data_IF_825671843659
#
_entry.id   IF_825671843659
#
_cell.length_a   1.000
_cell.length_b   1.000
_cell.length_c   1.000
_cell.angle_alpha   90.00
_cell.angle_beta   90.00
_cell.angle_gamma   90.00
#
_symmetry.space_group_name_H-M   'P 1'
#
loop_
_entity.id
_entity.type
_entity.pdbx_description
1 polymer ?
#
# COMPACT_ATOMS: atom_id res chain seq x y z
N UNK A 1 18.87 -5.82 -18.49
CA UNK A 1 17.98 -7.12 -17.64
C UNK A 1 19.61 -7.28 -16.35
N UNK A 2 20.68 -7.89 -17.61
CA UNK A 2 21.57 -8.64 -16.62
C UNK A 2 22.01 -7.55 -15.37
N UNK A 3 22.49 -6.36 -15.20
CA UNK A 3 23.38 -5.19 -14.46
C UNK A 3 22.30 -4.70 -13.18
N UNK A 4 21.15 -4.97 -13.35
CA UNK A 4 20.28 -5.10 -12.22
C UNK A 4 19.61 -6.16 -10.92
N UNK A 5 20.14 -7.65 -11.84
CA UNK A 5 19.88 -8.64 -10.84
C UNK A 5 20.31 -8.18 -8.85
N UNK A 6 21.70 -7.78 -9.35
CA UNK A 6 22.35 -7.71 -7.69
C UNK A 6 21.79 -6.14 -7.15
N UNK A 7 20.97 -5.62 -7.32
CA UNK A 7 19.84 -5.14 -6.79
C UNK A 7 18.81 -6.00 -6.06
N UNK A 8 18.93 -7.00 -6.39
CA UNK A 8 17.43 -7.83 -5.56
C UNK A 8 17.25 -7.56 -4.33
N UNK A 9 16.17 -7.60 -3.32
CA UNK A 9 16.06 -8.06 -2.63
C UNK A 9 16.32 -9.39 -1.65
N UNK A 10 17.68 -9.57 -0.59
CA UNK A 10 17.81 -10.86 -0.40
C UNK A 10 17.88 -10.83 0.92
N UNK A 11 17.46 -12.19 1.23
CA UNK A 11 17.51 -12.24 2.82
C UNK A 11 18.47 -13.31 3.55
N UNK A 12 18.53 -13.32 4.53
CA UNK A 12 19.67 -14.53 5.04
C UNK A 12 19.84 -15.56 4.43
N UNK A 13 18.41 -16.12 3.89
CA UNK A 13 19.24 -17.26 3.26
C UNK A 13 19.59 -17.49 1.88
N UNK A 14 19.89 -15.97 0.97
CA UNK A 14 20.79 -16.23 -0.09
C UNK A 14 19.77 -15.45 -1.10
N UNK A 15 18.66 -16.21 -1.00
CA UNK A 15 17.96 -16.27 -2.09
C UNK A 15 16.88 -15.07 -2.55
N UNK A 16 17.31 -14.49 -4.50
CA UNK A 16 16.47 -13.28 -4.37
C UNK A 16 14.82 -13.42 -3.85
N UNK A 17 14.18 -11.87 -3.83
CA UNK A 17 12.64 -11.93 -3.25
C UNK A 17 12.02 -11.68 -4.20
N UNK A 18 11.27 -12.86 -4.74
CA UNK A 18 10.57 -12.05 -6.41
C UNK A 18 9.24 -11.91 -6.58
N UNK A 19 8.75 -11.09 -7.07
CA UNK A 19 7.37 -10.52 -6.43
C UNK A 19 6.47 -11.22 -8.07
N UNK A 20 7.52 -11.89 -8.81
CA UNK A 20 6.75 -12.82 -9.88
C UNK A 20 8.01 -13.23 -10.64
N UNK A 21 7.60 -13.88 -11.56
CA UNK A 21 8.44 -15.08 -12.61
C UNK A 21 9.89 -13.51 -13.44
N UNK A 22 10.91 -13.67 -12.62
CA UNK A 22 12.08 -13.03 -13.18
C UNK A 22 11.73 -11.46 -12.87
N UNK A 23 10.83 -11.23 -11.87
CA UNK A 23 10.78 -9.82 -11.41
C UNK A 23 11.10 -9.95 -10.08
N UNK A 24 12.07 -9.78 -9.40
CA UNK A 24 12.71 -9.14 -8.35
C UNK A 24 12.41 -7.69 -7.73
N UNK A 25 12.17 -7.98 -6.13
CA UNK A 25 11.82 -6.92 -5.49
C UNK A 25 13.75 -6.10 -5.13
N UNK A 26 13.28 -4.82 -5.40
CA UNK A 26 14.90 -4.31 -5.77
C UNK A 26 14.94 -3.55 -4.15
N UNK A 27 16.48 -3.50 -3.87
CA UNK A 27 17.25 -2.14 -3.43
C UNK A 27 17.28 -0.71 -4.25
N UNK A 28 16.52 0.14 -3.69
CA UNK A 28 16.84 0.87 -4.61
C UNK A 28 17.90 2.10 -4.93
N UNK A 29 19.06 1.62 -4.73
CA UNK A 29 20.29 2.04 -5.44
C UNK A 29 20.27 3.10 -5.43
N UNK A 30 21.63 3.99 -5.96
CA UNK A 30 21.59 5.48 -6.81
C UNK A 30 21.47 4.84 -8.06
N UNK A 31 22.42 4.00 -8.67
CA UNK A 31 22.42 3.09 -9.78
C UNK A 31 21.00 2.77 -10.15
N UNK A 32 20.30 2.73 -9.53
CA UNK A 32 19.12 2.03 -10.26
C UNK A 32 18.07 2.90 -9.97
N UNK A 33 18.02 4.46 -9.31
CA UNK A 33 17.40 5.52 -9.05
C UNK A 33 17.82 6.01 -10.72
N UNK A 34 18.79 6.39 -11.16
CA UNK A 34 19.37 6.67 -12.11
C UNK A 34 19.18 5.85 -13.38
N UNK A 35 18.80 5.10 -13.25
CA UNK A 35 18.45 3.83 -14.33
C UNK A 35 17.47 4.63 -14.79
N UNK A 36 16.47 4.21 -13.45
CA UNK A 36 14.70 4.45 -13.87
C UNK A 36 14.79 6.13 -14.25
N UNK A 37 14.99 7.04 -13.98
CA UNK A 37 15.47 8.68 -14.51
C UNK A 37 15.18 8.53 -15.95
N UNK A 38 17.03 7.58 -16.51
CA UNK A 38 17.03 8.06 -17.61
C UNK A 38 16.54 6.89 -18.56
N UNK A 39 15.68 6.17 -18.32
CA UNK A 39 15.58 4.58 -18.88
C UNK A 39 14.42 4.60 -19.16
N UNK A 40 13.42 5.05 -17.76
CA UNK A 40 12.30 4.83 -17.85
C UNK A 40 11.54 6.23 -17.94
N UNK A 41 11.32 7.23 -17.15
CA UNK A 41 11.05 8.50 -16.72
C UNK A 41 10.85 9.13 -17.77
N UNK A 42 12.15 9.78 -18.46
CA UNK A 42 12.73 10.47 -19.44
C UNK A 42 12.02 10.06 -21.07
N UNK A 43 12.00 8.63 -21.41
CA UNK A 43 11.19 8.20 -22.45
C UNK A 43 9.31 8.12 -22.35
N UNK A 44 9.13 8.23 -21.20
CA UNK A 44 7.62 8.11 -21.18
C UNK A 44 7.47 9.95 -21.31
N UNK A 45 7.94 10.63 -20.37
CA UNK A 45 7.97 12.60 -20.91
C UNK A 45 8.14 12.31 -22.12
N UNK A 46 8.97 12.11 -22.84
CA UNK A 46 9.92 12.22 -24.24
C UNK A 46 8.33 12.06 -25.30
N UNK A 47 7.36 10.99 -24.53
CA UNK A 47 6.27 10.51 -25.29
C UNK A 47 5.20 11.16 -25.23
N UNK A 48 4.73 12.06 -24.48
CA UNK A 48 4.04 13.02 -23.93
C UNK A 48 3.01 12.46 -22.92
N UNK A 49 3.72 11.26 -22.20
CA UNK A 49 2.91 11.38 -20.92
C UNK A 49 3.32 12.05 -19.72
N UNK A 50 1.97 12.75 -19.47
CA UNK A 50 1.56 13.74 -18.30
C UNK A 50 1.74 13.13 -16.43
N UNK A 51 1.52 11.50 -16.69
CA UNK A 51 1.09 11.11 -15.23
C UNK A 51 2.37 9.97 -14.79
N UNK A 52 2.97 9.89 -13.67
CA UNK A 52 3.80 8.69 -13.67
C UNK A 52 3.24 8.10 -12.28
N UNK A 53 3.20 6.83 -12.58
CA UNK A 53 2.98 5.97 -11.58
C UNK A 53 3.82 5.23 -10.72
N UNK A 54 4.22 5.55 -9.79
CA UNK A 54 5.58 4.31 -8.71
C UNK A 54 4.65 3.55 -7.98
N UNK A 55 4.80 2.55 -7.83
CA UNK A 55 3.44 1.56 -6.99
C UNK A 55 4.56 0.90 -6.13
N UNK A 56 3.84 0.81 -5.03
CA UNK A 56 4.44 -0.30 -3.76
C UNK A 56 5.85 -0.01 -3.27
N UNK A 57 6.47 1.06 -2.76
CA UNK A 57 7.57 1.23 -2.40
C UNK A 57 7.81 0.04 -1.44
N UNK A 58 8.40 -1.14 -1.18
CA UNK A 58 7.99 -2.58 -0.49
C UNK A 58 9.16 -2.78 0.15
N UNK A 59 9.97 -2.51 0.82
CA UNK A 59 11.10 -3.33 1.35
C UNK A 59 10.86 -4.61 2.39
N UNK A 60 10.62 -5.74 2.04
CA UNK A 60 10.89 -6.50 2.85
C UNK A 60 11.56 -6.65 4.33
N UNK A 61 11.01 -6.69 5.34
CA UNK A 61 11.85 -6.44 6.36
C UNK A 61 12.75 -8.03 6.58
N UNK A 62 12.67 -8.96 6.47
CA UNK A 62 13.36 -9.61 6.41
C UNK A 62 14.68 -10.08 5.07
N UNK A 63 14.45 -8.80 4.24
CA UNK A 63 15.70 -8.61 3.02
C UNK A 63 16.63 -7.84 3.59
N UNK A 64 17.68 -7.51 2.97
CA UNK A 64 19.21 -6.44 3.85
C UNK A 64 20.42 -7.23 3.68
N UNK A 65 20.43 -8.28 3.58
CA UNK A 65 21.52 -9.39 2.82
C UNK A 65 22.25 -9.05 1.47
N UNK A 66 21.73 -8.47 0.47
CA UNK A 66 22.81 -8.14 -0.51
C UNK A 66 23.52 -7.18 -0.58
N UNK A 67 24.39 -7.18 -1.75
CA UNK A 67 25.51 -6.40 -1.62
C UNK A 67 25.20 -5.04 -1.96
N UNK A 68 24.55 -4.87 -2.38
CA UNK A 68 23.92 -3.34 -2.94
C UNK A 68 23.01 -2.72 -1.85
N UNK A 69 22.64 -3.89 -0.75
CA UNK A 69 22.32 -3.27 0.62
C UNK A 69 23.42 -2.94 1.21
N UNK A 70 24.31 -3.59 1.42
CA UNK A 70 25.65 -3.31 2.07
C UNK A 70 26.53 -2.04 1.70
N UNK A 71 26.33 -1.47 0.38
CA UNK A 71 26.75 -0.78 -0.16
C UNK A 71 26.03 0.61 0.66
N UNK A 72 24.94 0.76 0.54
CA UNK A 72 23.78 1.85 0.59
C UNK A 72 23.64 1.58 2.31
N UNK A 73 24.22 0.76 3.35
CA UNK A 73 24.15 1.06 4.37
C UNK A 73 25.62 1.80 5.18
N UNK A 74 27.02 1.30 4.30
CA UNK A 74 28.22 2.05 4.47
C UNK A 74 28.07 3.20 4.09
N UNK A 75 27.19 3.85 2.93
CA UNK A 75 27.35 5.08 1.95
C UNK A 75 26.00 5.90 3.32
N UNK A 76 25.23 5.42 4.31
CA UNK A 76 23.90 6.24 4.50
C UNK A 76 24.98 5.88 6.56
N UNK A 77 25.18 5.27 7.17
CA UNK A 77 25.79 5.00 8.40
C UNK A 77 27.38 5.27 8.82
N UNK A 78 28.23 5.28 7.37
CA UNK A 78 29.63 5.74 7.79
C UNK A 78 30.46 4.54 8.01
N UNK A 79 29.81 3.72 8.56
CA UNK A 79 30.27 2.51 9.63
C UNK A 79 29.98 0.81 9.02
N UNK A 80 30.66 0.00 8.82
CA UNK A 80 30.40 -1.63 8.44
C UNK A 80 28.78 -1.97 8.74
N UNK A 81 28.66 -3.45 7.30
CA UNK A 81 27.28 -3.04 7.54
C UNK A 81 27.13 -4.74 8.69
N UNK A 82 25.83 -4.46 9.53
CA UNK A 82 26.15 -5.45 10.67
C UNK A 82 24.71 -6.05 9.81
N UNK A 83 24.51 -7.44 10.29
CA UNK A 83 23.68 -8.43 10.65
C UNK A 83 22.37 -7.89 11.28
N UNK A 84 21.17 -7.86 10.22
CA UNK A 84 19.80 -7.33 11.10
C UNK A 84 19.61 -8.62 12.15
N UNK A 85 19.51 -9.85 11.86
CA UNK A 85 19.63 -10.66 12.94
C UNK A 85 20.08 -10.78 14.01
N UNK A 86 21.31 -10.56 14.82
CA UNK A 86 22.07 -10.56 15.27
C UNK A 86 21.57 -10.04 16.28
N UNK A 87 21.05 -8.47 16.54
CA UNK A 87 20.43 -7.92 17.38
C UNK A 87 19.61 -6.52 17.26
N UNK A 88 18.58 -6.26 17.99
CA UNK A 88 17.37 -5.26 17.95
C UNK A 88 17.95 -4.34 17.46
N UNK A 89 18.91 -3.51 17.61
CA UNK A 89 19.87 -2.41 17.24
C UNK A 89 19.90 -2.68 15.72
N UNK A 90 20.16 -3.74 15.60
CA UNK A 90 20.48 -3.75 14.45
C UNK A 90 19.57 -3.94 12.92
N UNK A 91 18.33 -4.65 13.35
CA UNK A 91 16.89 -4.65 13.03
C UNK A 91 16.57 -3.21 13.19
N UNK A 92 16.49 -2.58 14.07
CA UNK A 92 15.71 -1.31 13.63
C UNK A 92 16.60 -0.58 12.79
N UNK A 93 18.10 -0.60 12.86
CA UNK A 93 18.78 0.38 11.70
C UNK A 93 18.86 -0.17 10.55
N UNK A 94 18.48 -1.79 10.21
CA UNK A 94 18.23 -2.13 9.26
C UNK A 94 17.28 -2.42 8.18
N UNK A 95 15.98 -1.57 9.15
CA UNK A 95 14.56 -1.22 8.62
C UNK A 95 14.43 0.46 8.46
N UNK A 96 15.27 1.29 9.38
CA UNK A 96 15.24 2.71 9.33
C UNK A 96 15.94 3.08 7.68
N UNK A 97 17.05 2.25 7.75
CA UNK A 97 17.45 2.13 5.73
C UNK A 97 16.87 1.74 4.89
N UNK A 98 16.00 0.62 5.06
CA UNK A 98 15.17 0.28 4.13
C UNK A 98 14.27 1.38 4.07
N UNK A 99 13.46 2.05 5.07
CA UNK A 99 12.75 3.19 4.47
C UNK A 99 13.73 4.39 3.89
N UNK A 100 14.72 4.77 4.29
CA UNK A 100 15.37 5.71 3.92
C UNK A 100 15.40 5.69 2.45
N UNK A 101 15.65 4.45 1.80
CA UNK A 101 15.70 4.16 0.33
C UNK A 101 14.59 4.49 -0.46
N UNK A 102 14.20 3.85 0.09
CA UNK A 102 12.60 4.15 -0.88
C UNK A 102 11.97 5.88 -0.67
N UNK A 103 12.31 6.25 0.67
CA UNK A 103 11.68 7.67 0.75
C UNK A 103 12.81 8.60 -0.48
N UNK A 104 14.43 8.07 -0.24
CA UNK A 104 15.21 8.87 -1.36
C UNK A 104 14.57 8.79 -2.70
N UNK A 105 14.55 7.53 -3.10
CA UNK A 105 14.31 6.87 -4.24
C UNK A 105 12.81 7.56 -5.19
N UNK A 106 11.94 7.58 -4.39
CA UNK A 106 10.63 8.25 -5.02
C UNK A 106 10.65 10.11 -4.92
N UNK A 107 11.47 10.92 -4.01
CA UNK A 107 11.62 12.01 -4.06
C UNK A 107 12.75 12.52 -5.05
N UNK A 108 13.71 11.67 -4.84
CA UNK A 108 14.68 11.88 -6.39
C UNK A 108 13.85 11.66 -7.93
N UNK A 109 13.69 10.43 -8.03
CA UNK A 109 12.42 10.34 -9.50
C UNK A 109 11.66 11.20 -9.70
N UNK A 110 10.76 11.39 -8.76
CA UNK A 110 9.80 12.56 -8.83
C UNK A 110 10.00 13.63 -8.87
N UNK A 111 11.20 14.40 -8.17
CA UNK A 111 11.38 15.88 -8.57
C UNK A 111 11.83 15.77 -10.21
N UNK A 112 12.72 14.82 -10.42
CA UNK A 112 13.33 14.59 -11.45
C UNK A 112 12.22 14.94 -12.96
N UNK A 113 11.50 13.68 -12.48
CA UNK A 113 9.97 13.95 -13.28
C UNK A 113 9.36 15.09 -14.03
N UNK A 114 9.26 15.93 -12.81
CA UNK A 114 8.69 17.42 -12.29
C UNK A 114 9.29 18.42 -13.10
N UNK A 115 11.09 18.49 -12.89
CA UNK A 115 12.09 18.85 -13.45
C UNK A 115 12.02 18.67 -14.72
N UNK A 116 12.14 17.38 -15.35
CA UNK A 116 12.37 17.01 -16.97
C UNK A 116 10.59 17.57 -17.17
N UNK A 117 9.89 17.20 -17.15
CA UNK A 117 8.66 17.35 -18.00
C UNK A 117 8.12 19.20 -17.96
N UNK A 118 8.83 19.97 -16.88
CA UNK A 118 8.73 21.45 -17.33
C UNK A 118 9.88 22.21 -18.03
N UNK A 119 10.89 21.13 -18.56
CA UNK A 119 11.67 21.22 -19.27
C UNK A 119 11.44 21.32 -21.32
N UNK A 120 9.92 20.55 -20.66
CA UNK A 120 9.28 20.24 -21.95
C UNK A 120 8.09 20.73 -22.15
N UNK A 121 7.82 22.09 -21.58
CA UNK A 121 6.37 22.44 -20.89
C UNK A 121 5.57 21.96 -20.94
N UNK A 122 5.73 20.35 -20.01
CA UNK A 122 4.74 19.71 -19.82
C UNK A 122 4.71 20.05 -18.09
N UNK A 123 3.62 19.79 -17.80
CA UNK A 123 3.12 19.65 -16.20
C UNK A 123 2.86 17.96 -15.58
N UNK A 124 4.23 17.59 -15.26
CA UNK A 124 3.72 15.94 -14.99
C UNK A 124 3.57 15.85 -13.45
N UNK A 125 2.34 15.18 -13.28
CA UNK A 125 1.86 14.29 -12.40
C UNK A 125 2.56 13.32 -11.81
N UNK A 126 2.79 13.00 -10.51
CA UNK A 126 3.30 12.18 -9.92
C UNK A 126 2.57 11.58 -8.41
N UNK A 127 2.37 10.01 -8.66
CA UNK A 127 1.53 9.18 -7.81
C UNK A 127 2.15 8.04 -7.32
N UNK A 128 1.29 7.44 -6.07
CA UNK A 128 2.04 6.48 -5.60
C UNK A 128 1.09 5.24 -5.49
N UNK A 129 0.44 4.59 -6.01
CA UNK A 129 -0.25 3.29 -5.50
C UNK A 129 0.65 2.06 -4.75
N UNK A 130 -0.10 2.72 -3.56
CA UNK A 130 -0.27 2.04 -2.34
C UNK A 130 -0.71 1.18 -1.48
N UNK A 131 -0.28 0.11 -0.46
CA UNK A 131 -1.20 -0.42 0.12
C UNK A 131 -0.80 0.67 1.90
N UNK A 132 -1.91 0.33 2.52
CA UNK A 132 -2.11 0.81 3.89
C UNK A 132 -0.42 0.16 4.45
N UNK A 133 -0.77 0.97 6.28
CA UNK A 133 0.59 0.81 6.81
C UNK A 133 0.10 -0.77 7.68
N UNK A 134 -1.64 -0.87 7.57
CA UNK A 134 -1.95 -1.66 7.90
C UNK A 134 -1.60 -3.07 7.69
N UNK A 135 -1.52 -3.08 6.53
CA UNK A 135 -1.21 -4.29 5.27
C UNK A 135 0.44 -4.49 5.35
N UNK A 136 1.41 -3.42 5.29
CA UNK A 136 2.17 -3.75 5.35
C UNK A 136 2.88 -3.76 6.58
N UNK A 137 2.06 -3.72 7.60
CA UNK A 137 2.58 -4.05 9.19
C UNK A 137 2.50 -5.63 9.40
N UNK A 138 1.06 -6.35 8.57
CA UNK A 138 0.89 -7.86 8.99
C UNK A 138 1.81 -8.42 7.54
N UNK A 139 2.05 -7.73 6.60
CA UNK A 139 2.81 -8.45 5.52
C UNK A 139 4.47 -8.33 5.64
N UNK A 140 5.13 -8.04 7.08
CA UNK A 140 6.51 -7.39 7.15
C UNK A 140 6.96 -6.73 6.28
N UNK A 141 6.56 -6.03 5.82
CA UNK A 141 6.82 -4.45 4.72
C UNK A 141 7.25 -3.77 5.49
N UNK A 142 8.56 -3.14 4.88
CA UNK A 142 8.77 -1.41 5.63
C UNK A 142 9.02 -0.67 4.51
N UNK A 143 7.87 0.28 4.26
CA UNK A 143 7.86 1.53 3.45
C UNK A 143 7.33 2.88 3.92
N UNK A 144 8.05 3.94 3.54
CA UNK A 144 8.08 5.48 4.01
C UNK A 144 6.29 5.88 3.73
N UNK A 145 5.57 5.22 3.15
CA UNK A 145 4.20 5.74 2.45
C UNK A 145 3.97 6.90 3.43
N UNK A 146 3.85 7.02 4.60
CA UNK A 146 3.24 8.10 5.09
C UNK A 146 4.12 9.21 5.72
N UNK A 147 5.46 9.11 4.89
CA UNK A 147 6.50 10.62 5.04
C UNK A 147 6.10 10.77 3.84
N UNK A 148 6.19 10.14 2.38
CA UNK A 148 5.80 10.44 0.94
C UNK A 148 4.95 11.81 1.03
N UNK A 149 3.86 11.68 2.07
CA UNK A 149 2.58 12.55 2.03
C UNK A 149 3.42 13.90 1.75
N UNK A 150 4.22 14.11 2.36
CA UNK A 150 5.26 15.24 2.99
C UNK A 150 5.90 16.02 1.32
N UNK A 151 6.50 15.16 0.70
CA UNK A 151 7.08 15.46 -0.36
C UNK A 151 6.35 16.20 -1.65
N UNK A 152 6.91 17.33 -1.85
CA UNK A 152 6.58 18.37 -2.58
C UNK A 152 6.25 17.92 -3.91
N UNK A 153 6.93 16.65 -4.14
CA UNK A 153 7.11 16.15 -5.73
C UNK A 153 5.71 14.87 -6.05
N UNK A 154 5.42 14.59 -5.24
CA UNK A 154 4.00 13.87 -4.73
C UNK A 154 2.65 14.56 -4.72
N UNK A 155 2.04 14.04 -5.78
CA UNK A 155 0.49 14.60 -5.61
C UNK A 155 -0.52 14.32 -5.52
N UNK A 156 -0.73 12.72 -5.34
CA UNK A 156 -1.30 11.86 -4.81
C UNK A 156 -1.00 10.24 -4.60
N UNK A 157 -1.97 10.05 -4.31
CA UNK A 157 -1.85 8.15 -3.96
C UNK A 157 -3.12 7.48 -4.75
N UNK A 158 -2.86 6.03 -4.55
CA UNK A 158 -3.89 4.98 -5.30
C UNK A 158 -3.88 4.33 -4.09
N UNK A 159 -4.84 4.02 -3.10
CA UNK A 159 -5.20 3.38 -2.25
C UNK A 159 -5.38 1.83 -2.72
N UNK A 160 -4.39 1.10 -2.58
CA UNK A 160 -4.62 0.09 -2.98
C UNK A 160 -5.42 -1.19 -1.66
N UNK A 161 -6.55 -0.98 -1.95
CA UNK A 161 -7.26 -1.53 -0.52
C UNK A 161 -8.42 -2.50 -1.66
N UNK A 162 -7.73 -3.41 -1.57
CA UNK A 162 -8.60 -4.48 -2.47
C UNK A 162 -9.29 -5.75 -1.97
N UNK A 163 -9.95 -6.47 -2.44
CA UNK A 163 -10.46 -7.47 -1.53
C UNK A 163 -9.61 -8.73 -1.33
N UNK A 164 -8.51 -9.06 -1.49
CA UNK A 164 -7.91 -9.40 -0.99
C UNK A 164 -6.70 -9.31 -0.01
N UNK A 165 -6.63 -7.91 -0.23
CA UNK A 165 -5.37 -7.55 1.34
C UNK A 165 -6.57 -7.28 1.93
N UNK A 166 -7.91 -7.02 2.17
CA UNK A 166 -9.19 -7.22 3.54
C UNK A 166 -9.33 -8.23 3.89
N UNK A 167 -8.77 -9.26 3.33
CA UNK A 167 -9.03 -11.08 3.90
C UNK A 167 -8.19 -11.40 4.71
N UNK A 168 -7.10 -10.88 4.76
CA UNK A 168 -6.07 -10.86 6.39
C UNK A 168 -6.83 -11.25 7.47
N UNK A 169 -6.07 -12.33 8.03
CA UNK A 169 -7.31 -13.03 9.31
C UNK A 169 -6.64 -12.77 10.08
N UNK A 170 -7.73 -11.44 11.55
CA UNK A 170 -7.59 -10.76 12.47
C UNK A 170 -8.10 -11.98 13.43
N UNK A 171 -7.54 -11.65 14.80
CA UNK A 171 -7.58 -12.30 16.21
C UNK A 171 -8.68 -10.99 16.67
N UNK A 172 -10.14 -11.57 17.10
CA UNK A 172 -11.00 -10.74 17.77
C UNK A 172 -11.55 -11.93 18.58
N UNK A 173 -11.94 -11.16 19.67
CA UNK A 173 -12.93 -12.19 20.71
C UNK A 173 -13.05 -13.82 20.59
N UNK A 174 -11.53 -14.27 21.07
CA UNK A 174 -11.21 -15.72 20.74
C UNK A 174 -11.24 -16.29 19.52
N UNK A 175 -11.70 -15.49 18.29
CA UNK A 175 -11.43 -16.28 17.10
C UNK A 175 -10.67 -15.10 16.30
N UNK A 176 -9.80 -16.07 15.38
CA UNK A 176 -9.57 -15.90 14.12
C UNK A 176 -9.79 -16.36 12.88
N UNK A 177 -10.50 -14.68 12.35
CA UNK A 177 -10.94 -15.12 10.89
C UNK A 177 -10.78 -13.90 10.33
N UNK A 178 -11.14 -14.04 9.01
CA UNK A 178 -11.38 -12.79 8.04
C UNK A 178 -12.56 -11.92 8.60
N UNK A 179 -12.49 -10.74 8.29
CA UNK A 179 -13.01 -9.21 8.46
C UNK A 179 -13.04 -8.49 7.49
N UNK A 180 -13.32 -8.93 6.13
CA UNK A 180 -13.28 -8.36 5.06
C UNK A 180 -13.91 -6.76 5.25
N UNK A 181 -14.70 -6.49 6.01
CA UNK A 181 -15.61 -5.42 5.84
C UNK A 181 -14.84 -4.54 6.98
N UNK A 182 -14.43 -5.11 7.99
CA UNK A 182 -13.73 -3.72 8.94
C UNK A 182 -12.12 -3.79 8.57
N UNK A 183 -11.66 -4.70 8.11
CA UNK A 183 -10.14 -4.50 7.67
C UNK A 183 -10.35 -3.44 6.60
N UNK A 184 -11.07 -3.95 5.54
CA UNK A 184 -10.94 -2.55 4.56
C UNK A 184 -11.56 -1.60 5.25
N UNK A 185 -12.80 -1.04 6.01
CA UNK A 185 -12.81 0.08 6.41
C UNK A 185 -11.37 1.05 7.33
N UNK A 186 -10.44 -0.32 7.80
CA UNK A 186 -9.63 0.58 8.20
C UNK A 186 -8.76 0.79 7.43
N UNK A 187 -8.44 -0.28 6.54
CA UNK A 187 -7.22 0.10 5.38
C UNK A 187 -7.95 1.62 5.09
N UNK A 188 -8.94 1.77 4.40
CA UNK A 188 -9.58 2.62 3.35
C UNK A 188 -9.21 4.22 4.52
N UNK A 189 -9.49 3.78 5.61
CA UNK A 189 -9.39 5.29 6.73
C UNK A 189 -8.03 5.79 7.09
N UNK A 190 -7.03 4.26 6.98
CA UNK A 190 -5.61 4.64 7.29
C UNK A 190 -5.03 5.68 5.68
N UNK A 191 -5.52 5.03 4.65
CA UNK A 191 -4.91 5.89 3.70
C UNK A 191 -5.99 7.40 3.45
N UNK A 192 -7.13 7.31 3.93
CA UNK A 192 -7.71 9.17 3.62
C UNK A 192 -6.76 9.83 5.00
N UNK A 193 -6.77 9.38 6.19
CA UNK A 193 -5.56 9.80 7.30
C UNK A 193 -4.39 10.63 7.08
N UNK A 194 -3.66 9.46 6.12
CA UNK A 194 -2.08 9.86 5.81
C UNK A 194 -2.56 11.02 4.91
N UNK A 195 -3.24 11.07 3.87
CA UNK A 195 -3.17 12.10 2.95
C UNK A 195 -4.29 13.68 3.02
N UNK A 196 -5.34 13.00 3.86
CA UNK A 196 -6.27 14.63 4.06
C UNK A 196 -5.66 15.52 4.47
N UNK A 197 -4.29 15.71 5.62
CA UNK A 197 -3.74 16.72 6.39
C UNK A 197 -2.90 17.44 5.19
N UNK A 198 -2.74 16.83 4.37
CA UNK A 198 -1.50 17.01 3.58
C UNK A 198 -2.21 17.63 2.00
N UNK A 199 -3.16 17.71 1.84
CA UNK A 199 -4.33 18.06 0.60
C UNK A 199 -3.53 17.49 -0.47
N UNK A 200 -3.05 16.12 -0.63
CA UNK A 200 -2.81 15.45 -1.59
C UNK A 200 -4.05 14.86 -2.26
N UNK A 201 -4.01 14.33 -3.77
CA UNK A 201 -5.45 13.85 -3.70
C UNK A 201 -5.08 12.11 -3.68
N UNK A 202 -6.11 11.60 -3.16
CA UNK A 202 -6.30 10.21 -3.28
C UNK A 202 -7.50 9.72 -3.92
N UNK A 203 -7.06 8.56 -4.80
CA UNK A 203 -7.54 7.54 -5.55
C UNK A 203 -8.12 6.54 -4.50
N UNK A 204 -9.66 5.63 -4.84
CA UNK A 204 -9.13 4.74 -4.39
C UNK A 204 -9.54 3.52 -5.12
N UNK A 205 -8.75 2.17 -4.99
CA UNK A 205 -8.76 1.02 -5.76
C UNK A 205 -10.49 0.44 -5.44
N UNK A 206 -10.87 -0.05 -5.94
CA UNK A 206 -11.96 -1.04 -6.12
C UNK A 206 -11.98 -2.59 -6.64
N UNK A 207 -12.53 -3.37 -6.48
CA UNK A 207 -11.85 -5.13 -6.80
C UNK A 207 -13.09 -5.71 -6.68
N UNK A 208 -13.53 -5.71 -8.06
CA UNK A 208 -14.68 -6.60 -8.02
C UNK A 208 -14.46 -8.52 -8.19
N UNK A 209 -13.18 -8.42 -8.33
CA UNK A 209 -12.51 -10.30 -8.43
C UNK A 209 -11.30 -10.06 -7.95
N UNK A 210 -10.46 -10.51 -7.21
CA UNK A 210 -9.52 -10.49 -6.38
C UNK A 210 -8.27 -11.58 -6.95
N UNK A 211 -7.06 -11.52 -6.60
CA UNK A 211 -5.95 -12.28 -7.34
C UNK A 211 -5.75 -14.16 -6.80
N UNK A 212 -6.72 -14.07 -5.62
CA UNK A 212 -6.96 -15.47 -5.19
C UNK A 212 -8.09 -16.06 -5.69
N UNK A 213 -7.93 -17.58 -6.60
CA UNK A 213 -8.66 -18.32 -7.22
C UNK A 213 -9.63 -18.62 -5.78
N UNK A 214 -10.90 -18.10 -5.96
CA UNK A 214 -12.17 -17.95 -5.28
C UNK A 214 -13.40 -18.31 -6.32
N UNK A 215 -14.18 -18.75 -5.63
CA UNK A 215 -15.58 -18.94 -6.62
C UNK A 215 -16.59 -17.40 -6.51
N UNK A 216 -17.86 -17.56 -7.54
CA UNK A 216 -18.35 -16.22 -7.96
C UNK A 216 -19.21 -15.85 -6.67
N UNK A 217 -19.24 -16.55 -5.41
CA UNK A 217 -20.39 -16.48 -4.51
C UNK A 217 -19.49 -15.54 -3.45
N UNK A 218 -18.21 -16.09 -3.56
CA UNK A 218 -17.11 -15.06 -2.67
C UNK A 218 -16.79 -14.12 -3.23
N UNK A 219 -16.49 -13.65 -4.44
CA UNK A 219 -15.85 -12.53 -5.21
C UNK A 219 -16.93 -11.63 -4.75
N UNK A 220 -18.27 -11.36 -5.02
CA UNK A 220 -19.65 -10.81 -5.22
C UNK A 220 -19.68 -10.65 -3.67
N UNK A 221 -20.00 -11.75 -2.58
CA UNK A 221 -19.46 -11.23 -0.76
C UNK A 221 -18.72 -10.43 -0.57
N UNK A 222 -17.53 -10.42 -0.77
CA UNK A 222 -16.19 -9.79 -0.31
C UNK A 222 -16.39 -8.34 -1.10
N UNK A 223 -16.52 -8.56 -2.14
CA UNK A 223 -16.50 -7.16 -3.22
C UNK A 223 -17.38 -6.46 -2.71
N UNK A 224 -18.67 -6.51 -2.48
CA UNK A 224 -19.77 -6.27 -1.32
C UNK A 224 -19.31 -5.42 0.03
N UNK A 225 -18.66 -6.13 0.43
CA UNK A 225 -17.91 -6.07 1.67
C UNK A 225 -16.72 -4.66 2.10
N UNK A 226 -16.20 -4.99 0.61
CA UNK A 226 -15.25 -3.86 0.55
C UNK A 226 -15.48 -2.75 -0.20
N UNK A 227 -16.67 -2.60 -1.13
CA UNK A 227 -16.95 -1.50 -1.75
C UNK A 227 -18.16 -0.79 -0.68
N UNK A 228 -18.96 -1.26 0.42
CA UNK A 228 -19.63 -0.67 1.35
C UNK A 228 -18.87 -0.13 2.39
N UNK A 229 -17.45 -0.83 2.26
CA UNK A 229 -16.17 0.00 4.02
C UNK A 229 -16.06 1.39 2.78
N UNK A 230 -15.71 1.60 1.35
CA UNK A 230 -15.37 2.50 0.83
C UNK A 230 -16.12 3.93 0.73
N UNK A 231 -17.56 3.29 0.86
CA UNK A 231 -18.82 4.40 0.24
C UNK A 231 -18.55 5.42 2.18
N UNK A 232 -18.11 4.71 2.96
CA UNK A 232 -17.97 5.17 4.32
C UNK A 232 -16.66 6.56 4.45
N UNK A 233 -16.43 6.62 3.12
CA UNK A 233 -15.50 7.97 3.25
C UNK A 233 -15.72 8.94 1.90
N UNK A 234 -17.00 9.64 2.03
CA UNK A 234 -17.56 10.42 1.08
C UNK A 234 -16.73 11.40 0.46
N UNK A 235 -15.81 11.87 1.07
CA UNK A 235 -14.92 12.89 0.33
C UNK A 235 -14.12 12.22 -0.46
N UNK A 236 -14.10 11.34 -0.97
CA UNK A 236 -13.00 10.26 -2.20
C UNK A 236 -14.36 10.24 -2.89
N UNK A 237 -13.53 10.85 -4.29
CA UNK A 237 -15.09 10.87 -5.66
C UNK A 237 -14.36 10.42 -6.29
N UNK A 238 -12.57 9.96 -6.31
CA UNK A 238 -11.92 9.31 -7.39
C UNK A 238 -11.64 8.04 -7.04
N UNK A 239 -11.95 6.78 -8.45
CA UNK A 239 -11.99 5.41 -8.37
C UNK A 239 -11.01 4.87 -9.47
N UNK A 240 -9.99 3.75 -9.08
CA UNK A 240 -9.19 2.86 -9.75
C UNK A 240 -10.47 1.36 -9.61
N UNK A 241 -10.83 1.22 -11.56
CA UNK A 241 -11.68 -0.35 -11.15
C UNK A 241 -10.29 -1.47 -11.43
N UNK A 242 -9.99 -2.27 -10.64
CA UNK A 242 -9.68 -3.84 -10.76
C UNK A 242 -9.50 -5.05 -10.70
N UNK A 243 -9.69 -5.60 -11.07
CA UNK A 243 -8.70 -5.79 -12.37
C UNK A 243 -9.39 -5.41 -13.99
N UNK A 244 -8.30 -5.78 -14.80
CA UNK A 244 -8.87 -5.34 -15.91
C UNK A 244 -10.20 -6.12 -16.57
N UNK A 245 -11.04 -4.87 -17.35
CA UNK A 245 -12.24 -5.36 -17.95
C UNK A 245 -12.52 -7.02 -18.29
N UNK A 246 -11.51 -7.44 -19.17
CA UNK A 246 -11.13 -8.84 -19.45
C UNK A 246 -11.25 -9.81 -18.60
N UNK A 247 -10.21 -9.70 -18.05
CA UNK A 247 -10.49 -10.79 -16.64
C UNK A 247 -11.50 -10.41 -15.84
N UNK A 248 -12.27 -9.32 -15.60
CA UNK A 248 -13.32 -9.35 -15.13
C UNK A 248 -14.80 -10.45 -16.05
N UNK A 249 -14.58 -10.03 -16.99
CA UNK A 249 -16.01 -10.54 -18.38
C UNK A 249 -15.93 -11.50 -18.96
N UNK A 250 -14.29 -11.92 -19.11
CA UNK A 250 -14.14 -13.12 -19.74
C UNK A 250 -13.36 -14.08 -18.93
N UNK A 251 -12.94 -14.02 -17.55
CA UNK A 251 -12.25 -14.77 -16.82
C UNK A 251 -13.18 -16.03 -16.78
N UNK A 252 -12.92 -16.78 -16.70
CA UNK A 252 -13.34 -17.78 -16.06
C UNK A 252 -12.91 -18.69 -14.42
N UNK A 253 -14.08 -18.27 -13.77
CA UNK A 253 -13.64 -18.83 -12.77
C UNK A 253 -15.04 -19.78 -11.82
N UNK A 254 -14.69 -20.29 -10.56
CA UNK A 254 -15.35 -21.49 -9.71
C UNK A 254 -16.46 -21.25 -9.57
N UNK A 255 -17.67 -22.07 -10.09
CA UNK A 255 -18.75 -21.59 -9.30
C UNK A 255 -18.73 -22.21 -8.03
N UNK A 256 -19.64 -21.66 -6.69
CA UNK A 256 -19.56 -21.89 -5.86
C UNK A 256 -20.70 -23.79 -5.47
N UNK A 257 -19.96 -24.62 -4.79
CA UNK A 257 -20.24 -26.22 -4.65
C UNK A 257 -19.81 -26.95 -5.64
N UNK A 258 -19.46 -26.41 -6.73
CA UNK A 258 -18.87 -27.82 -8.09
C UNK A 258 -17.24 -27.23 -8.31
N UNK A 259 -17.13 -27.83 -9.41
CA UNK A 259 -16.18 -28.21 -10.29
C UNK A 259 -16.10 -27.42 -11.32
N UNK A 260 -17.13 -26.70 -11.64
CA UNK A 260 -17.10 -25.88 -13.14
C UNK A 260 -17.02 -24.44 -12.70
N UNK A 261 -15.99 -24.05 -13.96
CA UNK A 261 -16.08 -22.29 -14.38
C UNK A 261 -16.59 -22.14 -15.17
N UNK A 262 -16.99 -21.16 -14.59
CA UNK A 262 -17.88 -20.40 -16.00
C UNK A 262 -17.49 -18.85 -15.85
N UNK A 263 -17.97 -17.48 -16.79
CA UNK A 263 -18.00 -16.34 -17.13
C UNK A 263 -18.61 -15.78 -15.82
N UNK A 264 -18.96 -14.45 -15.50
CA UNK A 264 -19.42 -13.79 -14.17
C UNK A 264 -21.16 -14.24 -14.48
N UNK A 265 -21.67 -14.70 -13.42
CA UNK A 265 -22.80 -15.05 -13.46
C UNK A 265 -23.59 -13.59 -14.17
N UNK A 266 -24.98 -13.64 -14.50
CA UNK A 266 -25.57 -11.84 -14.99
C UNK A 266 -25.72 -11.12 -13.70
N UNK A 267 -26.26 -11.70 -12.72
CA UNK A 267 -27.12 -10.94 -11.91
C UNK A 267 -25.76 -10.14 -11.22
N UNK A 268 -24.33 -11.29 -10.89
CA UNK A 268 -23.27 -10.04 -10.44
C UNK A 268 -22.74 -9.09 -11.19
N UNK A 269 -22.84 -9.80 -12.68
CA UNK A 269 -22.14 -8.57 -13.59
C UNK A 269 -23.07 -7.59 -13.17
N UNK A 270 -24.36 -7.63 -13.59
CA UNK A 270 -25.46 -6.17 -12.91
C UNK A 270 -25.13 -5.29 -12.04
N UNK A 271 -24.84 -6.29 -11.02
CA UNK A 271 -24.99 -5.89 -9.68
C UNK A 271 -23.41 -4.93 -9.88
N UNK A 272 -22.48 -5.42 -10.03
CA UNK A 272 -21.32 -4.69 -10.36
C UNK A 272 -21.27 -3.59 -11.26
N UNK A 273 -21.90 -3.26 -12.50
CA UNK A 273 -22.04 -2.09 -13.26
C UNK A 273 -22.80 -1.13 -12.40
N UNK A 274 -23.86 -1.44 -11.40
CA UNK A 274 -25.15 -0.64 -10.92
C UNK A 274 -23.62 0.17 -9.96
N UNK A 275 -22.52 -0.87 -8.85
CA UNK A 275 -21.86 -0.02 -7.96
C UNK A 275 -21.11 0.65 -8.66
N UNK A 276 -20.51 0.41 -9.71
CA UNK A 276 -19.46 1.03 -10.67
C UNK A 276 -20.04 2.68 -11.08
N UNK A 277 -21.41 2.50 -12.11
CA UNK A 277 -22.21 3.38 -12.10
C UNK A 277 -22.21 4.28 -10.94
N UNK A 278 -22.50 3.75 -10.03
CA UNK A 278 -23.40 5.08 -8.48
C UNK A 278 -21.53 5.75 -8.11
N UNK A 279 -20.75 5.14 -8.11
CA UNK A 279 -19.09 5.98 -8.16
C UNK A 279 -19.24 6.81 -8.75
N UNK A 280 -19.28 6.69 -10.01
CA UNK A 280 -19.19 7.88 -11.45
C UNK A 280 -20.13 8.74 -11.02
N UNK A 281 -21.24 8.61 -10.74
CA UNK A 281 -22.37 9.92 -10.18
C UNK A 281 -22.38 10.34 -8.96
N UNK A 282 -21.45 9.75 -7.74
CA UNK A 282 -21.17 10.29 -6.69
C UNK A 282 -20.50 11.28 -6.68
N UNK A 283 -20.57 12.48 -6.17
CA UNK A 283 -20.01 13.76 -6.42
C UNK A 283 -19.04 13.75 -5.32
N UNK A 284 -17.41 14.42 -4.96
CA UNK A 284 -17.45 14.46 -3.24
C UNK A 284 -17.81 15.01 -2.39
N UNK A 285 -18.17 14.48 -0.71
CA UNK A 285 -18.72 15.44 -0.36
C UNK A 285 -17.46 15.73 0.97
N UNK A 286 -18.14 17.13 1.46
CA UNK A 286 -17.44 17.21 2.80
C UNK A 286 -18.09 16.61 3.64
N UNK A 287 -19.31 16.09 3.62
CA UNK A 287 -19.39 14.92 4.88
C UNK A 287 -18.67 13.88 5.86
N UNK A 288 -18.55 14.18 7.00
CA UNK A 288 -18.02 13.01 7.31
C UNK A 288 -19.38 12.04 7.79
N UNK A 289 -18.74 10.34 8.04
CA UNK A 289 -19.55 9.48 8.25
C UNK A 289 -19.23 9.44 9.61
N UNK A 290 -18.01 9.61 9.93
CA UNK A 290 -17.32 9.36 11.81
C UNK A 290 -18.48 9.59 12.69
N UNK A 291 -19.02 8.50 13.47
CA UNK A 291 -19.41 9.22 14.40
C UNK A 291 -18.93 9.65 15.64
N UNK A 292 -17.47 9.03 15.71
CA UNK A 292 -17.20 9.24 17.34
C UNK A 292 -15.93 9.88 17.07
N UNK A 293 -15.91 11.89 17.26
CA UNK A 293 -14.86 12.54 17.17
C UNK A 293 -14.40 12.19 18.47
N UNK A 294 -12.89 12.04 18.28
CA UNK A 294 -11.74 12.31 19.25
C UNK A 294 -11.37 10.39 19.94
N UNK A 295 -11.93 9.68 19.08
CA UNK A 295 -10.55 8.73 18.91
C UNK A 295 -10.22 7.85 18.19
N UNK A 296 -8.47 8.44 18.28
CA UNK A 296 -7.81 8.18 17.41
C UNK A 296 -6.51 7.17 17.47
N UNK A 297 -5.90 6.48 16.45
CA UNK A 297 -5.02 5.17 17.05
C UNK A 297 -3.91 6.05 16.25
N UNK A 298 -2.81 5.88 17.01
CA UNK A 298 -1.42 6.21 16.48
C UNK A 298 -0.94 5.45 15.50
N UNK A 299 -0.42 5.52 14.36
CA UNK A 299 0.13 4.81 13.70
C UNK A 299 1.28 5.65 13.17
N UNK A 300 2.54 5.20 12.60
CA UNK A 300 3.68 5.61 12.06
C UNK A 300 4.59 4.27 11.14
N UNK A 301 5.18 5.40 9.94
CA UNK A 301 6.16 4.63 9.94
C UNK A 301 7.43 3.49 10.49
N UNK A 302 7.43 4.20 11.47
CA UNK A 302 8.27 3.53 12.41
C UNK A 302 7.98 2.34 13.47
N UNK A 303 6.62 2.24 12.95
CA UNK A 303 6.15 0.87 14.06
C UNK A 303 7.18 -0.36 13.30
N UNK A 304 7.67 -0.32 11.96
CA UNK A 304 7.84 -1.08 10.88
C UNK A 304 9.54 -1.40 11.79
N UNK A 305 9.96 -0.47 12.16
CA UNK A 305 11.58 -0.64 12.43
C UNK A 305 11.76 -1.44 13.34
N UNK A 306 11.25 -2.33 14.44
CA UNK A 306 11.65 -2.80 15.47
C UNK A 306 10.50 -4.54 14.91
N UNK A 307 9.29 -4.04 14.42
CA UNK A 307 8.46 -5.11 14.48
C UNK A 307 9.24 -6.41 14.09
N UNK A 308 9.58 -6.75 12.95
CA UNK A 308 10.00 -8.20 12.84
C UNK A 308 11.73 -8.74 13.16
N UNK A 309 11.28 -9.38 14.43
CA UNK A 309 12.47 -9.67 14.85
C UNK A 309 13.33 -10.95 13.87
N UNK A 310 14.36 -10.87 13.36
CA UNK A 310 15.26 -11.79 13.41
C UNK A 310 16.42 -12.18 14.53
N UNK A 311 15.42 -11.72 15.73
CA UNK A 311 15.58 -11.90 17.05
C UNK A 311 14.76 -12.96 17.76
N UNK A 312 14.93 -13.56 19.01
CA UNK A 312 13.54 -14.08 20.24
C UNK A 312 12.59 -13.10 20.60
N UNK A 313 11.70 -13.52 20.40
CA UNK A 313 10.73 -13.03 21.66
C UNK A 313 9.85 -11.89 21.00
N UNK A 314 9.77 -11.43 19.85
CA UNK A 314 8.73 -10.10 19.31
C UNK A 314 8.47 -11.27 17.75
N UNK A 315 7.29 -11.46 17.76
CA UNK A 315 6.65 -11.87 16.26
C UNK A 315 4.71 -11.47 16.93
N UNK A 316 4.25 -10.92 16.05
CA UNK A 316 2.90 -10.21 15.86
C UNK A 316 2.81 -10.16 14.47
N UNK A 317 2.82 -11.27 14.03
CA UNK A 317 2.08 -11.59 11.90
C UNK A 317 0.79 -11.33 11.74
N UNK A 318 0.03 -10.97 13.26
CA UNK A 318 -1.75 -10.46 13.00
C UNK A 318 -1.87 -9.30 12.84
N UNK A 319 -0.52 -8.14 13.65
CA UNK A 319 -1.10 -7.04 14.25
C UNK A 319 -1.88 -6.89 15.23
N UNK A 320 -1.88 -7.96 16.04
CA UNK A 320 -2.94 -8.17 17.07
C UNK A 320 -2.69 -6.57 18.04
N UNK A 321 -1.65 -5.95 18.40
CA UNK A 321 -1.68 -4.62 19.01
C UNK A 321 -2.56 -3.32 18.31
N UNK A 322 -2.67 -3.51 16.78
CA UNK A 322 -3.28 -2.49 16.22
C UNK A 322 -4.53 -2.84 16.31
N UNK A 323 -5.05 -3.86 15.54
CA UNK A 323 -6.04 -5.05 15.54
C UNK A 323 -7.23 -5.12 17.27
N UNK A 324 -6.48 -5.13 18.06
CA UNK A 324 -7.12 -5.23 19.38
C UNK A 324 -7.60 -3.97 19.95
N UNK A 325 -7.05 -3.02 19.56
CA UNK A 325 -7.28 -1.92 19.68
C UNK A 325 -8.56 -1.16 19.09
N UNK A 326 -8.51 -1.21 17.68
CA UNK A 326 -9.81 -0.91 17.06
C UNK A 326 -11.07 -2.05 16.76
N UNK A 327 -10.50 -2.94 17.00
CA UNK A 327 -11.93 -4.15 16.05
C UNK A 327 -12.99 -3.95 17.39
N UNK A 328 -12.38 -3.74 18.79
CA UNK A 328 -13.29 -3.52 19.68
C UNK A 328 -14.91 -2.59 19.49
N UNK A 329 -13.72 -1.39 18.96
CA UNK A 329 -14.91 -0.11 18.58
C UNK A 329 -15.26 -0.07 17.17
N UNK A 330 -14.86 -0.38 16.47
CA UNK A 330 -15.67 -0.38 15.67
C UNK A 330 -16.52 -1.59 14.99
N UNK A 331 -16.22 -2.92 15.45
CA UNK A 331 -17.48 -3.86 16.02
C UNK A 331 -18.76 -3.14 16.48
N UNK A 332 -18.47 -2.24 17.07
CA UNK A 332 -19.76 -1.78 18.00
C UNK A 332 -20.42 -0.12 17.33
N UNK A 333 -20.13 -0.23 15.85
CA UNK A 333 -20.31 0.94 15.68
C UNK A 333 -19.61 2.28 15.93
N UNK A 334 -18.70 2.19 16.83
CA UNK A 334 -17.83 3.34 16.81
C UNK A 334 -16.71 3.44 15.93
N UNK A 335 -16.58 4.18 15.16
CA UNK A 335 -15.44 4.58 14.04
C UNK A 335 -14.43 5.03 14.75
N UNK A 336 -13.12 4.45 14.19
CA UNK A 336 -11.75 4.82 14.92
C UNK A 336 -11.09 5.77 13.32
N UNK A 337 -10.56 6.81 13.96
CA UNK A 337 -9.63 7.05 12.93
C UNK A 337 -8.18 7.05 13.19
N UNK A 338 -7.42 6.39 12.12
CA UNK A 338 -6.13 5.94 12.57
C UNK A 338 -4.92 7.70 11.97
N UNK A 339 -4.64 7.83 12.73
CA UNK A 339 -3.45 9.30 13.46
C UNK A 339 -2.13 8.52 12.54
N UNK A 340 -2.23 9.46 11.92
CA UNK A 340 -0.10 9.19 11.29
C UNK A 340 0.59 10.06 11.84
N UNK A 341 1.90 9.53 12.78
CA UNK A 341 2.41 10.44 13.52
C UNK A 341 3.43 11.68 12.75
N UNK A 342 3.62 10.72 11.41
CA UNK A 342 4.19 11.90 9.97
C UNK A 342 3.52 12.98 9.88
N UNK A 343 2.09 13.18 10.17
CA UNK A 343 1.43 14.09 10.24
C UNK A 343 0.90 15.18 11.45
N UNK A 344 1.20 15.14 12.56
CA UNK A 344 1.00 15.62 13.44
C UNK A 344 1.49 17.35 13.52
N UNK A 345 2.15 17.34 12.46
CA UNK A 345 2.24 18.63 11.97
C UNK A 345 1.67 19.54 10.97
N UNK A 346 0.61 19.01 10.89
CA UNK A 346 -0.42 19.53 10.03
C UNK A 346 -1.30 20.13 11.03
N UNK A 347 -1.88 21.39 11.17
CA UNK A 347 -3.51 21.76 12.06
C UNK A 347 -4.34 20.78 11.56
N UNK A 348 -4.45 20.38 10.19
CA UNK A 348 -5.52 19.54 9.97
C UNK A 348 -5.98 18.25 10.69
N UNK A 349 -4.63 18.00 10.94
CA UNK A 349 -4.79 16.61 11.60
C UNK A 349 -5.53 16.90 13.12
N UNK A 350 -5.49 17.69 13.73
CA UNK A 350 -6.52 17.96 14.98
C UNK A 350 -8.01 18.55 14.94
N UNK A 351 -8.42 18.78 13.90
CA UNK A 351 -9.59 19.16 13.82
C UNK A 351 -11.02 18.60 13.75
N UNK A 352 -10.81 17.64 13.72
CA UNK A 352 -11.27 16.22 13.49
C UNK A 352 -11.46 15.64 15.33
#
# INVERSE_FOLDING_TARGET
KKNHLREGQVPQAGDTIWHGHMVPYIVPSREFIEYMKQKHVKRVIDAGIDAIYMEEPEFWARAGYSDAFKEEWQAYYGFPWRAQHESPENTYLANKLKYHLYYRALDEVFTFAKAYGRSKGMDVRCYVPTHSLVNYASWQIVSPEASLASLSCVDGYIAQVWTGTSREATFYNGEVRERVFENAFLEYGSMCSMTAPTGRKMFFLTDPIEDRQKDWLDYKLNYQATFTAQLLYPTIADYEVMPWPDRIYEGLYRVAWTDCRERIPRHYSTQMQVMINTLNDMPASADTVSGSHGIGVLMSNSLMFQRFPNHDGYDDPRFSNFYGQTLPLVKRGIPTEIVHIENTGYPETWKE
#
